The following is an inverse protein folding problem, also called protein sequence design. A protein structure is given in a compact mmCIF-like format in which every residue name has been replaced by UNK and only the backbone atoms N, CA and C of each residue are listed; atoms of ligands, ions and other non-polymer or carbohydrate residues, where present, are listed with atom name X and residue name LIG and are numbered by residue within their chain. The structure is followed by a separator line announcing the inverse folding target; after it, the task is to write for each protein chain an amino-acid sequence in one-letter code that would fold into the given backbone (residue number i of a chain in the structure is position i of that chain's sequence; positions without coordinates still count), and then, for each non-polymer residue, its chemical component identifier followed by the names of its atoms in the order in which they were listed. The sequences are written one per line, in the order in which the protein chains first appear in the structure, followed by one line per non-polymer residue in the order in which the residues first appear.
data_IF_617324059364
#
_entry.id   IF_617324059364
#
_cell.length_a   1.000
_cell.length_b   1.000
_cell.length_c   1.000
_cell.angle_alpha   90.00
_cell.angle_beta   90.00
_cell.angle_gamma   90.00
#
_symmetry.space_group_name_H-M   'P 1'
#
loop_
_entity.id
_entity.type
_entity.pdbx_description
1 polymer ?
#
# COMPACT_ATOMS: atom_id res chain seq x y z
N UNK A 1 35.18 -15.02 -23.86
CA UNK A 1 34.88 -15.73 -22.33
C UNK A 1 33.55 -15.19 -22.16
N UNK A 2 32.37 -15.79 -21.63
CA UNK A 2 30.86 -14.99 -20.95
C UNK A 2 31.43 -14.63 -19.80
N UNK A 3 30.98 -13.88 -19.28
CA UNK A 3 31.07 -13.26 -17.78
C UNK A 3 29.93 -14.10 -17.35
N UNK A 4 30.86 -15.09 -16.49
CA UNK A 4 29.73 -15.75 -15.43
C UNK A 4 29.46 -15.18 -14.21
N UNK A 5 28.00 -14.37 -14.05
CA UNK A 5 27.91 -13.74 -12.93
C UNK A 5 27.34 -12.28 -13.02
N UNK A 6 26.67 -11.74 -11.92
CA UNK A 6 25.81 -10.05 -11.84
C UNK A 6 26.96 -9.24 -12.33
N UNK A 7 26.73 -8.20 -12.80
CA UNK A 7 27.78 -7.06 -12.33
C UNK A 7 28.14 -6.52 -11.26
N UNK A 8 29.56 -6.51 -11.06
CA UNK A 8 30.08 -6.14 -9.58
C UNK A 8 28.54 -4.65 -8.62
N UNK A 9 27.76 -3.95 -9.68
CA UNK A 9 27.30 -2.83 -9.16
C UNK A 9 25.66 -3.25 -9.15
N UNK A 10 25.08 -4.36 -9.19
CA UNK A 10 24.05 -5.13 -9.29
C UNK A 10 23.27 -5.00 -7.82
N UNK A 11 22.43 -4.36 -7.93
CA UNK A 11 21.83 -4.12 -6.73
C UNK A 11 21.06 -5.20 -6.49
N UNK A 12 21.34 -5.87 -5.19
CA UNK A 12 20.40 -7.18 -5.28
C UNK A 12 19.94 -6.42 -3.67
N UNK A 13 18.34 -6.93 -3.94
CA UNK A 13 16.84 -6.23 -2.80
C UNK A 13 15.95 -7.29 -2.88
N UNK A 14 15.11 -6.60 -1.66
CA UNK A 14 13.72 -7.24 -1.65
C UNK A 14 12.84 -6.35 -2.16
N UNK A 15 11.56 -6.45 -1.53
CA UNK A 15 10.14 -6.13 -2.08
C UNK A 15 9.06 -6.12 -0.57
N UNK A 16 8.91 -5.55 -0.62
CA UNK A 16 7.43 -5.27 0.71
C UNK A 16 6.52 -4.57 0.35
N UNK A 17 5.07 -4.47 0.77
CA UNK A 17 4.15 -3.59 0.38
C UNK A 17 3.72 -2.89 2.18
N UNK A 18 3.48 -2.14 1.68
CA UNK A 18 3.16 -0.97 3.14
C UNK A 18 1.58 -1.40 3.85
N UNK A 19 0.64 -1.98 3.24
CA UNK A 19 -0.21 -2.70 3.38
C UNK A 19 -0.19 -4.32 3.82
N UNK A 20 0.70 -4.94 3.55
CA UNK A 20 1.25 -6.17 3.94
C UNK A 20 2.45 -6.35 5.46
N UNK A 21 2.62 -5.11 5.37
CA UNK A 21 4.06 -5.38 6.41
C UNK A 21 3.91 -4.04 7.42
N UNK A 22 3.00 -3.08 7.28
CA UNK A 22 3.33 -1.84 8.07
C UNK A 22 2.03 -2.44 9.57
N UNK A 23 1.12 -2.67 9.47
CA UNK A 23 0.16 -2.96 10.45
C UNK A 23 0.07 -1.11 11.15
N UNK A 24 -0.26 -1.22 12.38
CA UNK A 24 -0.57 -0.05 13.08
C UNK A 24 -1.25 0.96 12.25
N UNK A 25 -2.84 0.30 11.97
CA UNK A 25 -3.99 0.51 10.93
C UNK A 25 -4.88 1.91 11.27
N UNK A 26 -4.82 2.46 12.47
CA UNK A 26 -5.21 3.29 13.11
C UNK A 26 -4.14 3.86 14.07
N UNK A 27 -2.52 3.76 14.75
CA UNK A 27 -1.65 4.53 14.64
C UNK A 27 -1.17 5.85 14.45
N UNK A 28 -1.31 6.53 15.21
CA UNK A 28 -0.32 8.31 15.07
C UNK A 28 -1.32 8.24 13.61
N UNK A 29 -2.96 9.00 13.72
CA UNK A 29 -3.64 9.37 12.75
C UNK A 29 -3.53 8.62 11.45
N UNK A 30 -3.18 7.55 11.55
CA UNK A 30 -3.53 6.79 9.80
C UNK A 30 -5.10 6.43 9.88
N UNK A 31 -5.91 6.98 8.76
CA UNK A 31 -7.33 6.89 8.14
C UNK A 31 -6.97 5.25 8.08
N UNK A 32 -8.43 4.95 7.84
CA UNK A 32 -8.92 3.68 7.11
C UNK A 32 -8.32 3.20 5.75
N UNK A 33 -7.57 1.93 5.02
CA UNK A 33 -7.73 2.30 3.66
C UNK A 33 -8.76 0.86 3.06
N UNK A 34 -8.64 0.42 1.66
CA UNK A 34 -8.96 -0.54 0.89
C UNK A 34 -8.54 -1.54 1.65
N UNK A 35 -7.33 -1.71 1.90
CA UNK A 35 -6.78 -2.86 2.41
C UNK A 35 -7.23 -3.76 3.97
N UNK A 36 -7.42 -2.53 4.63
CA UNK A 36 -7.86 -2.97 6.25
C UNK A 36 -9.28 -3.39 6.10
N UNK A 37 -9.90 -3.65 4.80
CA UNK A 37 -11.35 -4.12 4.55
C UNK A 37 -11.35 -5.61 4.12
N UNK A 38 -9.70 -6.17 3.93
CA UNK A 38 -9.76 -7.77 3.54
C UNK A 38 -10.02 -8.62 4.07
N UNK A 39 -11.07 -8.97 4.16
CA UNK A 39 -11.23 -10.66 4.69
C UNK A 39 -10.32 -11.56 4.44
N UNK A 40 -9.87 -12.34 5.56
CA UNK A 40 -9.43 -13.51 5.04
C UNK A 40 -9.40 -14.70 6.35
N UNK A 41 -10.17 -16.26 5.90
CA UNK A 41 -10.50 -16.74 7.01
C UNK A 41 -8.97 -17.78 7.31
N UNK A 42 -8.21 -18.11 8.04
CA UNK A 42 -7.24 -18.75 8.40
C UNK A 42 -7.52 -20.15 8.01
N UNK A 43 -8.67 -20.91 8.54
CA UNK A 43 -9.18 -21.84 7.68
C UNK A 43 -9.63 -22.50 7.01
N UNK A 44 -9.38 -21.62 5.93
CA UNK A 44 -9.56 -22.02 4.45
C UNK A 44 -8.40 -22.63 3.75
N UNK A 45 -9.25 -23.47 2.88
CA UNK A 45 -8.53 -24.52 2.02
C UNK A 45 -7.43 -23.91 1.50
N UNK A 46 -6.31 -24.35 0.70
CA UNK A 46 -5.81 -23.92 -0.43
C UNK A 46 -7.06 -23.59 -1.54
N UNK A 47 -7.27 -24.38 -1.96
CA UNK A 47 -8.53 -23.96 -2.95
C UNK A 47 -9.58 -22.67 -2.52
N UNK A 48 -10.16 -22.81 -1.41
CA UNK A 48 -10.88 -21.87 -1.55
C UNK A 48 -10.19 -20.30 -1.23
N UNK A 49 -9.05 -20.23 -0.55
CA UNK A 49 -8.10 -18.96 -0.95
C UNK A 49 -8.26 -18.20 -1.96
N UNK A 50 -8.33 -19.45 -3.35
CA UNK A 50 -8.23 -18.97 -4.71
C UNK A 50 -9.38 -18.85 -5.01
N UNK A 51 -10.44 -19.00 -4.77
CA UNK A 51 -11.78 -18.83 -4.80
C UNK A 51 -12.12 -17.36 -5.30
N UNK A 52 -12.84 -16.99 -6.31
CA UNK A 52 -12.75 -15.55 -6.70
C UNK A 52 -13.76 -14.59 -5.72
N UNK A 53 -15.46 -15.49 -5.57
CA UNK A 53 -16.39 -15.10 -4.41
C UNK A 53 -15.41 -14.74 -2.90
N UNK A 54 -14.30 -15.88 -2.57
CA UNK A 54 -13.23 -15.41 -1.42
C UNK A 54 -12.63 -13.54 -1.62
N UNK A 55 -12.32 -13.64 -2.55
CA UNK A 55 -11.36 -12.35 -3.18
C UNK A 55 -12.28 -11.57 -2.92
N UNK A 56 -13.65 -11.41 -3.54
CA UNK A 56 -14.44 -10.17 -4.33
C UNK A 56 -14.51 -9.43 -2.55
N UNK A 57 -14.46 -8.31 -3.34
CA UNK A 57 -15.42 -7.13 -1.98
C UNK A 57 -16.61 -6.93 -2.12
N UNK A 58 -17.95 -7.38 -1.73
CA UNK A 58 -19.75 -6.83 -1.94
C UNK A 58 -20.13 -5.65 -0.87
N UNK A 59 -20.91 -5.54 -0.95
CA UNK A 59 -21.43 -4.41 0.10
C UNK A 59 -21.54 -5.42 1.27
N UNK A 60 -21.82 -6.87 1.64
CA UNK A 60 -22.32 -7.17 3.18
C UNK A 60 -20.97 -7.00 3.61
N UNK A 61 -20.06 -7.79 3.07
CA UNK A 61 -18.44 -7.99 3.38
C UNK A 61 -18.00 -6.48 3.43
N UNK A 62 -18.22 -5.41 3.04
CA UNK A 62 -17.57 -4.29 3.14
C UNK A 62 -18.78 -3.86 5.01
N UNK A 63 -19.65 -3.82 4.67
CA UNK A 63 -20.51 -3.52 5.81
C UNK A 63 -19.74 -4.55 6.91
N UNK A 64 -19.36 -5.50 6.97
CA UNK A 64 -19.02 -7.00 8.17
C UNK A 64 -17.71 -5.84 8.51
N UNK A 65 -17.04 -5.93 7.48
CA UNK A 65 -15.33 -5.54 8.33
C UNK A 65 -15.43 -3.70 9.31
N UNK A 66 -16.55 -3.44 8.40
CA UNK A 66 -16.64 -2.00 9.41
C UNK A 66 -16.86 -1.71 10.51
N UNK A 67 -18.18 -3.19 10.96
CA UNK A 67 -18.56 -3.39 11.81
C UNK A 67 -17.38 -3.79 12.98
N UNK A 68 -16.77 -4.50 13.08
CA UNK A 68 -15.88 -4.90 13.60
C UNK A 68 -14.41 -4.25 13.11
N UNK A 69 -13.87 -3.80 13.66
CA UNK A 69 -12.73 -3.13 13.73
C UNK A 69 -11.60 -3.45 14.72
N UNK A 70 -12.20 -4.51 15.85
CA UNK A 70 -11.04 -5.00 16.85
C UNK A 70 -10.23 -6.34 16.26
N UNK A 71 -11.23 -7.01 15.56
CA UNK A 71 -10.77 -8.22 14.72
C UNK A 71 -9.62 -8.07 13.77
N UNK A 72 -8.64 -8.76 14.35
CA UNK A 72 -7.14 -8.92 13.64
C UNK A 72 -6.94 -10.27 12.97
N UNK A 73 -7.94 -11.03 13.56
CA UNK A 73 -7.72 -12.88 12.96
C UNK A 73 -8.18 -12.64 11.56
N UNK A 74 -8.94 -12.17 11.17
CA UNK A 74 -9.52 -12.64 10.20
C UNK A 74 -9.20 -10.87 9.20
N UNK A 75 -8.56 -9.81 9.39
CA UNK A 75 -7.95 -8.82 8.99
C UNK A 75 -6.59 -8.53 8.63
N UNK A 76 -5.64 -9.60 8.26
CA UNK A 76 -4.46 -9.59 8.68
C UNK A 76 -3.37 -8.12 8.01
N UNK A 77 -3.95 -7.72 7.15
CA UNK A 77 -3.82 -6.18 6.97
C UNK A 77 -4.03 -5.27 7.89
N UNK A 78 -4.69 -5.10 9.08
CA UNK A 78 -4.84 -4.37 10.44
C UNK A 78 -3.47 -4.62 11.00
N UNK A 79 -2.51 -5.45 11.02
CA UNK A 79 -1.56 -5.98 12.08
C UNK A 79 -0.37 -6.12 10.97
N UNK A 80 -0.39 -7.12 9.87
CA UNK A 80 0.88 -7.01 9.05
C UNK A 80 1.55 -7.93 9.77
N UNK A 81 3.04 -7.55 9.53
CA UNK A 81 4.43 -8.30 10.76
C UNK A 81 4.55 -6.95 11.95
N UNK A 82 3.83 -6.04 12.00
CA UNK A 82 3.97 -4.68 12.79
C UNK A 82 5.34 -4.19 12.44
N UNK A 83 5.69 -4.09 10.97
CA UNK A 83 6.72 -3.03 10.84
C UNK A 83 6.66 -1.65 11.21
N UNK A 84 5.70 -0.99 11.28
CA UNK A 84 5.55 0.14 11.77
C UNK A 84 5.94 0.30 13.01
N UNK A 85 6.27 -0.56 14.05
CA UNK A 85 6.79 0.02 15.30
C UNK A 85 7.85 -1.00 15.04
N UNK A 86 8.62 -1.78 14.20
CA UNK A 86 9.45 -2.50 14.20
C UNK A 86 10.66 -2.66 13.52
N UNK A 87 10.38 -1.92 12.40
CA UNK A 87 11.23 -1.55 10.81
C UNK A 87 12.86 -1.08 11.75
N UNK A 88 12.68 -0.59 13.02
CA UNK A 88 14.13 -0.68 13.24
C UNK A 88 15.22 -2.01 13.14
N UNK A 89 14.34 -2.49 13.65
CA UNK A 89 14.91 -4.34 13.74
C UNK A 89 15.12 -4.76 12.85
N UNK A 90 14.00 -4.68 11.92
CA UNK A 90 13.66 -5.42 10.44
C UNK A 90 14.89 -5.01 9.67
N UNK A 91 15.15 -3.27 9.61
CA UNK A 91 16.08 -2.89 8.92
C UNK A 91 17.62 -3.24 8.94
N UNK A 92 18.06 -3.82 10.23
CA UNK A 92 19.33 -4.21 10.53
C UNK A 92 19.15 -5.49 10.40
N UNK A 93 18.47 -6.54 9.99
CA UNK A 93 18.46 -7.84 9.74
C UNK A 93 18.33 -7.79 7.68
N UNK A 94 17.91 -6.65 7.63
CA UNK A 94 17.76 -6.02 6.22
C UNK A 94 19.53 -5.96 5.89
N UNK A 95 19.96 -5.01 6.67
CA UNK A 95 21.64 -4.64 6.14
C UNK A 95 22.33 -6.20 6.67
N UNK A 96 22.34 -7.19 7.62
CA UNK A 96 23.07 -8.32 7.73
C UNK A 96 22.69 -9.41 6.40
N UNK A 97 21.71 -8.96 5.96
CA UNK A 97 21.48 -10.08 4.85
C UNK A 97 22.07 -9.44 3.44
N UNK A 98 22.53 -8.00 3.68
CA UNK A 98 23.39 -7.22 2.69
C UNK A 98 22.56 -6.73 1.35
N UNK A 99 20.95 -6.57 1.84
CA UNK A 99 20.40 -5.99 0.84
C UNK A 99 21.12 -4.69 0.36
N UNK A 100 20.75 -4.05 -1.07
CA UNK A 100 21.33 -2.92 -1.62
C UNK A 100 20.45 -1.90 -1.68
N UNK A 101 19.16 -2.79 -2.46
CA UNK A 101 17.71 -1.92 -2.65
C UNK A 101 16.49 -2.50 -1.41
N UNK A 102 15.80 -1.79 -1.04
CA UNK A 102 14.82 -1.61 -0.42
C UNK A 102 13.53 -1.65 -1.09
N UNK A 103 13.13 -2.19 -1.64
CA UNK A 103 11.06 -1.82 -2.51
C UNK A 103 10.27 -1.85 -1.39
N UNK A 104 9.98 -0.75 -0.75
CA UNK A 104 8.18 -0.40 0.00
C UNK A 104 7.71 0.31 -0.95
N UNK A 105 6.18 0.23 -0.50
CA UNK A 105 4.96 1.53 -0.94
C UNK A 105 4.89 2.19 0.27
N UNK A 106 4.48 3.45 -0.17
CA UNK A 106 4.02 4.27 0.75
C UNK A 106 2.51 4.39 1.35
N UNK A 107 1.95 4.20 2.30
CA UNK A 107 0.22 4.02 2.54
C UNK A 107 0.29 5.62 2.53
N UNK A 108 -0.98 5.72 1.46
CA UNK A 108 -1.36 7.04 1.11
C UNK A 108 -2.25 7.67 2.44
N UNK A 109 -3.45 6.56 3.17
CA UNK A 109 -3.98 7.17 4.38
C UNK A 109 -3.41 7.15 5.40
N UNK A 110 -1.98 6.79 5.49
CA UNK A 110 -0.89 7.20 6.64
C UNK A 110 -0.25 8.84 6.28
N UNK A 111 -0.56 9.30 5.00
CA UNK A 111 -0.03 10.95 4.87
C UNK A 111 -0.80 11.67 4.56
N UNK A 112 -2.42 11.16 4.34
CA UNK A 112 -3.95 11.94 4.04
C UNK A 112 -4.44 10.71 4.19
N UNK A 113 -5.25 10.62 5.78
CA UNK A 113 -6.02 9.75 6.48
C UNK A 113 -7.32 9.94 5.70
N UNK A 114 -8.12 10.63 5.30
CA UNK A 114 -9.00 10.72 4.16
C UNK A 114 -8.99 10.44 2.62
N UNK A 115 -7.98 11.05 2.34
CA UNK A 115 -7.14 11.44 0.87
C UNK A 115 -7.69 13.03 -0.10
N UNK A 116 -8.49 13.56 1.00
CA UNK A 116 -9.09 14.70 0.75
C UNK A 116 -8.38 15.81 1.81
N UNK A 117 -7.88 15.29 2.46
CA UNK A 117 -7.51 16.09 3.83
C UNK A 117 -6.68 17.30 3.26
N UNK A 118 -6.56 18.79 4.17
CA UNK A 118 -5.99 19.85 3.44
C UNK A 118 -4.80 19.96 3.78
N UNK A 119 -4.25 19.39 4.84
CA UNK A 119 -2.52 19.06 5.04
C UNK A 119 -2.29 17.80 5.44
N UNK A 120 -1.49 17.64 5.32
CA UNK A 120 -0.78 15.73 5.57
C UNK A 120 -0.62 15.45 6.97
N UNK A 121 -0.60 14.60 7.30
CA UNK A 121 -0.49 14.17 8.69
C UNK A 121 1.00 14.14 8.73
N UNK A 122 1.63 14.95 9.54
CA UNK A 122 3.06 14.86 9.34
C UNK A 122 3.80 13.63 10.35
N UNK A 123 3.01 13.03 11.40
CA UNK A 123 3.59 11.97 11.98
C UNK A 123 3.39 10.67 10.84
N UNK A 124 2.57 10.53 9.90
CA UNK A 124 2.77 9.56 8.87
C UNK A 124 3.81 10.02 7.93
N UNK A 125 4.35 11.29 7.96
CA UNK A 125 5.56 11.81 7.20
C UNK A 125 6.48 11.44 7.72
N UNK A 126 6.85 12.00 8.85
CA UNK A 126 7.77 11.89 10.00
C UNK A 126 8.27 10.01 9.89
N UNK A 127 7.63 8.84 9.82
CA UNK A 127 7.76 7.63 10.07
C UNK A 127 8.35 7.51 8.56
N UNK A 128 8.08 7.39 7.19
CA UNK A 128 8.67 7.44 6.25
C UNK A 128 10.10 8.54 6.17
N UNK A 129 10.24 9.64 6.65
CA UNK A 129 11.68 10.07 6.31
C UNK A 129 12.58 9.45 7.64
N UNK A 130 12.24 9.36 8.65
CA UNK A 130 12.99 8.40 9.47
C UNK A 130 13.38 6.98 8.79
N UNK A 131 11.96 6.19 8.38
CA UNK A 131 12.86 4.90 7.63
C UNK A 131 13.84 4.97 6.09
N UNK A 132 13.68 6.05 5.70
CA UNK A 132 14.67 6.27 4.44
C UNK A 132 15.61 6.73 4.72
N UNK A 133 15.55 7.27 5.84
CA UNK A 133 17.05 8.03 6.18
C UNK A 133 17.89 7.27 7.02
N UNK A 134 17.15 6.04 7.33
CA UNK A 134 18.01 4.73 8.37
C UNK A 134 18.61 3.69 7.26
N UNK A 135 17.35 3.20 5.57
CA UNK A 135 18.21 3.21 4.74
C UNK A 135 19.12 3.17 4.50
N UNK A 136 19.53 4.51 4.08
CA UNK A 136 20.34 5.21 3.49
C UNK A 136 22.11 4.87 4.13
N UNK A 137 21.68 5.20 5.71
CA UNK A 137 22.35 5.05 7.14
C UNK A 137 23.12 3.75 6.54
N UNK A 138 22.36 2.73 6.68
CA UNK A 138 22.88 1.21 6.39
C UNK A 138 23.38 1.17 4.36
N UNK A 139 22.86 1.74 3.86
CA UNK A 139 23.96 1.82 1.97
C UNK A 139 22.89 1.11 1.66
N UNK A 140 21.59 1.17 1.86
CA UNK A 140 20.04 0.67 1.25
C UNK A 140 19.56 1.34 0.49
N UNK A 141 19.66 1.77 -0.74
CA UNK A 141 18.63 2.23 -2.13
C UNK A 141 17.40 1.65 -1.33
N UNK A 142 16.57 3.43 -1.50
CA UNK A 142 14.66 3.45 -1.35
C UNK A 142 14.54 3.32 -2.96
N UNK A 143 13.69 2.43 -3.03
CA UNK A 143 12.80 2.22 -4.14
C UNK A 143 11.22 2.43 -3.90
N UNK A 144 10.86 3.52 -3.60
CA UNK A 144 9.40 3.54 -3.40
C UNK A 144 8.18 3.67 -4.28
N UNK A 145 7.41 3.08 -4.14
CA UNK A 145 6.06 2.55 -5.17
C UNK A 145 4.90 3.54 -4.22
N UNK A 146 4.27 4.63 -5.00
CA UNK A 146 3.77 5.35 -4.26
C UNK A 146 2.21 4.99 -4.11
N UNK A 147 1.68 4.48 -4.95
CA UNK A 147 0.66 3.45 -4.82
C UNK A 147 0.46 1.75 -4.83
N UNK A 148 0.27 1.14 -3.83
CA UNK A 148 0.25 -0.30 -3.98
C UNK A 148 -1.16 -1.03 -3.94
N UNK A 149 -2.08 -0.44 -4.34
CA UNK A 149 -3.29 -1.03 -4.70
C UNK A 149 -4.18 -0.32 -3.67
N UNK A 150 -3.64 0.01 -2.63
CA UNK A 150 -4.70 0.90 -1.56
C UNK A 150 -4.74 2.28 -1.29
N UNK A 151 -5.99 2.75 -1.40
CA UNK A 151 -6.42 4.50 -1.26
C UNK A 151 -7.20 4.42 0.03
N UNK A 152 -7.05 6.18 0.39
CA UNK A 152 -7.88 5.92 1.94
C UNK A 152 -9.35 6.07 1.45
N UNK A 153 -10.04 5.40 2.20
CA UNK A 153 -11.48 4.56 2.33
C UNK A 153 -12.66 5.61 2.35
N UNK A 154 -12.62 6.65 2.82
CA UNK A 154 -13.21 8.10 2.75
C UNK A 154 -13.17 8.32 1.03
N UNK A 155 -12.30 8.32 -0.05
CA UNK A 155 -12.49 8.38 -1.48
C UNK A 155 -13.34 7.39 -1.68
N UNK A 156 -13.44 6.06 -1.38
CA UNK A 156 -13.89 5.06 -2.06
C UNK A 156 -15.62 5.22 -1.46
N UNK A 157 -16.33 5.67 0.02
CA UNK A 157 -17.10 6.08 0.44
C UNK A 157 -18.30 7.17 -0.26
N UNK A 158 -17.18 8.17 -0.53
CA UNK A 158 -17.60 9.63 -0.75
C UNK A 158 -18.03 10.21 -2.25
N UNK A 159 -16.65 9.44 -2.73
CA UNK A 159 -16.29 9.61 -4.44
C UNK A 159 -16.31 8.14 -5.28
N UNK A 160 -16.71 7.04 -4.82
CA UNK A 160 -16.69 5.99 -5.48
C UNK A 160 -14.80 5.61 -6.15
N UNK A 161 -14.11 6.03 -5.01
CA UNK A 161 -12.77 5.36 -5.66
C UNK A 161 -12.17 6.04 -6.70
N UNK A 162 -11.78 5.52 -8.15
CA UNK A 162 -10.92 5.48 -9.10
C UNK A 162 -12.30 6.02 -10.22
N UNK A 163 -13.60 5.87 -9.75
CA UNK A 163 -14.84 6.44 -10.85
C UNK A 163 -14.76 8.00 -10.88
N UNK A 164 -13.99 8.50 -10.13
CA UNK A 164 -14.26 9.74 -9.38
C UNK A 164 -12.61 10.67 -9.87
N UNK A 165 -12.66 11.69 -11.03
CA UNK A 165 -11.65 12.39 -11.40
C UNK A 165 -11.24 13.27 -9.76
N UNK A 166 -12.35 13.57 -8.85
CA UNK A 166 -11.83 13.81 -7.37
C UNK A 166 -10.43 12.96 -6.73
N UNK A 167 -10.95 11.48 -7.21
CA UNK A 167 -9.70 10.54 -6.67
C UNK A 167 -8.38 10.90 -7.13
N UNK A 168 -8.34 11.32 -8.49
CA UNK A 168 -6.97 11.46 -9.33
C UNK A 168 -6.85 13.28 -8.67
N UNK A 169 -7.44 13.88 -8.56
CA UNK A 169 -6.84 15.08 -7.97
C UNK A 169 -6.31 15.51 -6.58
N UNK A 170 -6.79 14.23 -6.21
CA UNK A 170 -6.16 13.61 -4.35
C UNK A 170 -5.13 13.13 -4.35
N UNK A 171 -4.82 12.35 -5.50
CA UNK A 171 -3.69 11.40 -5.83
C UNK A 171 -2.38 11.92 -6.60
N UNK A 172 -2.93 13.21 -7.47
CA UNK A 172 -1.97 14.79 -7.71
C UNK A 172 -1.61 14.96 -6.72
N UNK A 173 -2.20 15.57 -5.72
CA UNK A 173 -1.80 16.03 -4.35
C UNK A 173 -1.04 15.47 -4.00
N UNK A 174 -1.29 13.94 -3.47
CA UNK A 174 -0.57 13.16 -2.09
C UNK A 174 0.79 13.10 -3.05
N UNK A 175 1.14 12.79 -4.16
CA UNK A 175 2.02 12.77 -4.94
C UNK A 175 3.20 13.60 -5.01
N UNK A 176 2.53 14.55 -5.05
CA UNK A 176 2.86 16.21 -4.98
C UNK A 176 3.99 16.27 -3.97
N UNK A 177 2.94 16.27 -2.63
CA UNK A 177 3.27 16.34 -1.32
C UNK A 177 4.61 14.98 -0.98
N UNK A 178 4.78 13.97 -1.38
CA UNK A 178 5.70 12.97 -1.89
C UNK A 178 7.10 13.16 -1.89
N UNK A 179 6.81 14.05 -3.25
CA UNK A 179 8.09 14.49 -3.82
C UNK A 179 8.70 15.68 -3.37
N UNK A 180 7.97 16.31 -2.58
CA UNK A 180 8.85 18.00 -1.87
C UNK A 180 8.99 17.47 -0.61
N UNK A 181 8.17 16.48 0.23
CA UNK A 181 8.92 16.27 1.28
C UNK A 181 9.78 14.55 1.28
N UNK A 182 9.54 13.93 0.71
CA UNK A 182 10.38 12.75 0.33
C UNK A 182 11.31 12.78 -0.66
N UNK A 183 11.33 13.26 -1.51
CA UNK A 183 11.85 13.32 -2.96
C UNK A 183 13.30 13.12 -3.38
N UNK A 184 13.91 13.83 -2.28
CA UNK A 184 16.00 13.80 -1.74
C UNK A 184 15.98 12.47 -0.89
N UNK A 185 14.81 11.72 -0.35
CA UNK A 185 15.23 10.21 0.55
C UNK A 185 15.28 9.29 -0.51
N UNK A 186 14.39 9.41 -1.45
CA UNK A 186 14.36 8.24 -2.59
C UNK A 186 14.93 8.33 -3.89
N UNK A 187 15.56 7.06 -3.46
CA UNK A 187 16.37 7.10 -5.17
C UNK A 187 15.43 6.56 -6.23
N UNK A 188 14.59 5.65 -6.09
CA UNK A 188 13.25 5.70 -7.48
C UNK A 188 12.01 5.67 -6.93
N UNK A 189 11.45 5.76 -8.11
CA UNK A 189 10.17 6.14 -7.93
C UNK A 189 9.19 5.30 -8.50
N UNK A 190 8.22 4.40 -8.11
CA UNK A 190 6.91 3.61 -8.84
C UNK A 190 5.87 4.57 -8.94
N UNK A 191 5.30 4.65 -9.95
CA UNK A 191 3.74 5.35 -9.71
C UNK A 191 2.80 4.33 -9.48
N UNK A 192 2.46 3.42 -9.71
CA UNK A 192 1.69 2.08 -9.50
C UNK A 192 2.02 0.84 -9.31
N UNK A 193 1.73 0.15 -8.25
CA UNK A 193 1.93 -1.38 -8.34
C UNK A 193 0.95 -2.10 -9.08
N UNK A 194 0.89 -3.02 -10.37
CA UNK A 194 0.61 -4.17 -11.13
C UNK A 194 -1.30 -3.24 -11.12
N UNK A 195 -1.82 -1.81 -12.05
CA UNK A 195 -2.56 -1.10 -11.84
C UNK A 195 -3.36 -2.36 -12.65
N UNK A 196 -2.74 -3.00 -13.81
CA UNK A 196 -3.66 -3.93 -15.23
C UNK A 196 -4.49 -5.28 -14.08
N UNK A 197 -4.34 -5.40 -12.53
CA UNK A 197 -4.60 -6.54 -11.43
C UNK A 197 -6.19 -5.92 -11.34
N UNK A 198 -6.23 -4.62 -11.75
CA UNK A 198 -7.68 -4.04 -11.72
C UNK A 198 -8.07 -5.14 -12.69
N UNK A 199 -7.86 -5.54 -13.97
CA UNK A 199 -8.86 -6.28 -14.55
C UNK A 199 -9.27 -7.42 -14.03
N UNK A 200 -8.57 -8.44 -13.10
CA UNK A 200 -9.00 -9.21 -12.25
C UNK A 200 -9.18 -9.52 -10.94
N UNK A 201 -9.33 -8.71 -10.35
CA UNK A 201 -9.39 -8.13 -9.48
C UNK A 201 -9.96 -6.85 -8.83
N UNK A 202 -10.90 -5.99 -9.43
CA UNK A 202 -12.02 -4.54 -9.15
C UNK A 202 -11.19 -4.00 -7.53
N UNK A 203 -11.62 -4.43 -6.78
CA UNK A 203 -11.56 -4.12 -5.06
C UNK A 203 -9.97 -3.84 -5.31
N UNK A 204 -8.99 -5.24 -5.27
CA UNK A 204 -8.07 -4.84 -4.88
C UNK A 204 -6.92 -4.15 -5.98
N UNK A 205 -7.11 -4.15 -7.05
CA UNK A 205 -6.40 -3.36 -7.96
C UNK A 205 -6.86 -2.02 -8.55
N UNK A 206 -8.16 -1.48 -8.25
CA UNK A 206 -8.95 -0.11 -8.19
C UNK A 206 -9.79 0.19 -7.55
N UNK A 207 -9.67 -0.59 -5.90
CA UNK A 207 -10.48 0.09 -5.08
C UNK A 207 -12.11 -0.06 -5.37
N UNK A 208 -12.54 -0.84 -6.27
CA UNK A 208 -13.93 -0.86 -6.46
C UNK A 208 -14.77 -1.81 -5.82
N UNK A 209 -16.07 -1.53 -5.39
CA UNK A 209 -16.84 -2.55 -4.62
C UNK A 209 -17.23 -3.25 -6.09
N UNK A 210 -18.11 -4.78 -5.94
CA UNK A 210 -17.83 -5.35 -7.10
C UNK A 210 -19.56 -5.00 -7.68
N UNK A 211 -20.26 -4.43 -6.78
CA UNK A 211 -21.34 -4.37 -7.11
C UNK A 211 -21.68 -3.03 -8.34
N UNK A 212 -21.06 -2.84 -8.53
CA UNK A 212 -20.71 -1.41 -9.03
C UNK A 212 -20.00 -1.90 -10.83
N UNK A 213 -20.18 -3.02 -11.25
CA UNK A 213 -19.13 -3.79 -12.64
C UNK A 213 -19.57 -2.79 -13.77
N UNK A 214 -20.38 -2.17 -13.85
CA UNK A 214 -20.86 -0.89 -15.22
C UNK A 214 -19.52 0.12 -15.52
N UNK A 215 -19.23 0.40 -13.93
CA UNK A 215 -17.79 1.50 -14.18
C UNK A 215 -16.45 0.86 -14.44
N UNK A 216 -16.41 -0.46 -14.22
CA UNK A 216 -15.08 -0.94 -13.56
C UNK A 216 -14.41 -0.43 -14.56
N UNK A 217 -14.20 -0.36 -16.16
CA UNK A 217 -13.65 -0.37 -17.45
C UNK A 217 -13.14 0.97 -17.36
N UNK A 218 -13.88 2.00 -16.95
CA UNK A 218 -14.29 3.44 -16.90
C UNK A 218 -13.20 3.66 -15.56
N UNK A 219 -12.83 3.23 -14.66
CA UNK A 219 -11.95 3.33 -13.43
C UNK A 219 -10.79 3.10 -13.55
N UNK A 220 -10.28 1.74 -14.24
CA UNK A 220 -8.85 1.53 -15.15
C UNK A 220 -8.66 2.35 -15.61
N UNK A 221 -9.32 2.89 -16.58
CA UNK A 221 -8.84 3.76 -17.58
C UNK A 221 -8.05 5.32 -16.60
N UNK A 222 -9.16 5.81 -15.72
CA UNK A 222 -8.61 6.98 -14.61
C UNK A 222 -7.27 6.72 -14.22
N UNK A 223 -6.74 5.36 -14.21
CA UNK A 223 -5.72 5.12 -12.79
C UNK A 223 -4.17 5.64 -13.93
N UNK A 224 -4.84 5.34 -15.40
CA UNK A 224 -3.62 5.61 -16.44
C UNK A 224 -3.51 7.20 -16.60
#
# INVERSE_FOLDING_TARGET
MMKTGFPKDFLWGGAMASSQAEGAFLQDGKGLDTQDLRYFDPNWTKEERTQKSNRRMNDEKFKAALADLEDLEHYPFRHGIDFYNRWQEDLELFAELGIKVLRTSICWARIFPNGDDAQPNEAGLKFYMDLFDACHAHGIKVFATILHYNIPLHLVTEYGGWKSRKTVECYVRYTRTLFERLGDRVDYWLPFNEFNAGKFNPYNGVCLIEDQEEDYQNAIFQCL
#
